data_IF_951209545280
#
_entry.id   IF_951209545280
#
_cell.length_a   1.000
_cell.length_b   1.000
_cell.length_c   1.000
_cell.angle_alpha   90.00
_cell.angle_beta   90.00
_cell.angle_gamma   90.00
#
_symmetry.space_group_name_H-M   'P 1'
#
loop_
_entity.id
_entity.type
_entity.pdbx_description
1 polymer ?
#
# COMPACT_ATOMS: atom_id res chain seq x y z
N UNK A 1 -19.29 -29.05 -27.08
CA UNK A 1 -18.12 -28.31 -25.60
C UNK A 1 -18.09 -26.72 -25.75
N UNK A 2 -18.63 -25.92 -24.65
CA UNK A 2 -18.63 -24.87 -24.85
C UNK A 2 -16.75 -24.07 -24.26
N UNK A 3 -16.61 -23.39 -24.95
CA UNK A 3 -15.23 -22.63 -24.75
C UNK A 3 -15.38 -22.05 -22.95
N UNK A 4 -14.87 -22.18 -22.31
CA UNK A 4 -14.40 -21.40 -21.14
C UNK A 4 -13.95 -20.20 -20.63
N UNK A 5 -15.18 -19.32 -20.63
CA UNK A 5 -15.23 -17.88 -20.09
C UNK A 5 -14.30 -17.26 -18.90
N UNK A 6 -12.93 -17.93 -18.87
CA UNK A 6 -11.93 -17.39 -18.22
C UNK A 6 -11.19 -16.23 -18.28
N UNK A 7 -12.22 -14.93 -18.77
CA UNK A 7 -11.26 -13.30 -18.77
C UNK A 7 -11.90 -12.83 -17.12
N UNK A 8 -10.48 -13.58 -16.61
CA UNK A 8 -10.74 -12.50 -15.37
C UNK A 8 -11.10 -11.65 -14.67
N UNK A 9 -11.95 -11.50 -13.77
CA UNK A 9 -12.61 -9.80 -13.27
C UNK A 9 -11.56 -8.97 -13.38
N UNK A 10 -10.16 -9.16 -13.24
CA UNK A 10 -9.45 -7.74 -13.31
C UNK A 10 -9.16 -7.29 -14.38
N UNK A 11 -9.31 -8.35 -15.59
CA UNK A 11 -9.17 -7.49 -17.11
C UNK A 11 -10.37 -6.60 -17.50
N UNK A 12 -11.63 -6.93 -16.74
CA UNK A 12 -12.63 -6.38 -17.06
C UNK A 12 -12.48 -4.54 -16.39
N UNK A 13 -12.04 -4.98 -14.52
CA UNK A 13 -11.41 -3.85 -14.04
C UNK A 13 -10.67 -2.75 -14.56
N UNK A 14 -9.57 -3.63 -15.39
CA UNK A 14 -8.13 -2.65 -16.11
C UNK A 14 -8.88 -2.31 -17.15
N UNK A 15 -9.81 -2.80 -18.08
CA UNK A 15 -10.42 -2.23 -19.43
C UNK A 15 -11.22 -0.60 -18.65
N UNK A 16 -11.67 -0.69 -17.60
CA UNK A 16 -12.86 0.43 -16.83
C UNK A 16 -11.74 1.14 -16.15
N UNK A 17 -10.55 1.40 -16.07
CA UNK A 17 -9.32 2.13 -15.90
C UNK A 17 -8.31 2.62 -16.89
N UNK A 18 -8.47 1.92 -17.34
CA UNK A 18 -7.10 1.98 -18.66
C UNK A 18 -7.80 2.97 -20.29
N UNK A 19 -7.67 4.07 -20.44
CA UNK A 19 -8.03 4.39 -21.41
C UNK A 19 -6.99 4.05 -22.42
N UNK A 20 -7.58 3.96 -24.19
CA UNK A 20 -6.98 3.43 -24.91
C UNK A 20 -6.06 4.36 -25.54
N UNK A 21 -5.95 5.66 -24.99
CA UNK A 21 -4.92 6.54 -25.04
C UNK A 21 -3.20 6.18 -23.91
N UNK A 22 -3.94 5.77 -23.30
CA UNK A 22 -2.86 5.25 -22.51
C UNK A 22 -2.64 3.62 -22.98
N UNK A 23 -2.94 2.53 -23.89
CA UNK A 23 -2.48 1.78 -24.27
C UNK A 23 -1.60 2.44 -25.91
N UNK A 24 -1.73 3.12 -26.28
CA UNK A 24 -1.32 3.89 -27.58
C UNK A 24 -0.13 4.63 -26.90
N UNK A 25 0.25 5.26 -25.55
CA UNK A 25 0.95 5.68 -25.22
C UNK A 25 1.93 4.69 -24.60
N UNK A 26 1.65 3.60 -24.40
CA UNK A 26 2.44 2.34 -23.85
C UNK A 26 3.45 1.77 -24.75
N UNK A 27 2.46 1.20 -26.00
CA UNK A 27 2.87 1.12 -26.84
C UNK A 27 4.04 1.46 -28.00
N UNK A 28 3.74 3.42 -27.50
CA UNK A 28 4.63 3.99 -28.64
C UNK A 28 6.05 4.64 -27.98
N UNK A 29 6.15 4.47 -26.23
CA UNK A 29 6.98 5.11 -25.24
C UNK A 29 7.10 4.37 -24.44
N UNK A 30 6.83 2.83 -24.22
CA UNK A 30 6.88 2.31 -22.81
C UNK A 30 7.65 0.57 -23.49
N UNK A 31 7.02 0.53 -24.26
CA UNK A 31 7.47 -0.85 -25.26
C UNK A 31 8.61 -0.81 -25.87
N UNK A 32 8.75 0.23 -26.49
CA UNK A 32 10.15 0.21 -27.43
C UNK A 32 11.31 -0.11 -26.85
N UNK A 33 12.51 -1.22 -27.31
CA UNK A 33 13.33 -1.83 -26.84
C UNK A 33 14.18 -0.52 -26.23
N UNK A 34 14.70 0.61 -26.10
CA UNK A 34 15.47 1.31 -26.15
C UNK A 34 14.70 2.64 -25.07
N UNK A 35 13.74 2.49 -24.34
CA UNK A 35 12.77 3.34 -23.29
C UNK A 35 13.59 3.25 -22.00
N UNK A 36 13.94 4.62 -21.81
CA UNK A 36 14.54 4.29 -19.81
C UNK A 36 14.06 3.81 -19.31
N UNK A 37 12.72 3.57 -19.13
CA UNK A 37 11.86 2.42 -18.50
C UNK A 37 12.47 0.85 -18.63
N UNK A 38 12.91 0.49 -19.35
CA UNK A 38 13.51 -0.61 -19.84
C UNK A 38 14.85 -0.81 -19.13
N UNK A 39 15.77 0.65 -19.17
CA UNK A 39 16.67 0.64 -18.65
C UNK A 39 17.02 0.28 -16.82
N UNK A 40 15.77 0.77 -16.52
CA UNK A 40 15.87 1.02 -14.89
C UNK A 40 15.35 -0.47 -14.86
N UNK A 41 14.38 -1.26 -15.47
CA UNK A 41 14.12 -2.26 -15.38
C UNK A 41 15.35 -3.27 -15.48
N UNK A 42 15.90 -3.32 -16.47
CA UNK A 42 17.41 -4.23 -16.64
C UNK A 42 18.33 -3.86 -15.58
N UNK A 43 18.78 -2.84 -15.21
CA UNK A 43 19.55 -2.57 -14.51
C UNK A 43 19.25 -3.06 -12.94
N UNK A 44 18.03 -2.83 -12.76
CA UNK A 44 17.32 -3.32 -11.59
C UNK A 44 18.10 -4.85 -11.01
N UNK A 45 17.35 -5.44 -12.36
CA UNK A 45 17.61 -7.27 -12.19
C UNK A 45 18.48 -7.15 -12.05
N UNK A 46 19.88 -6.99 -12.83
CA UNK A 46 21.41 -7.29 -13.12
C UNK A 46 21.77 -6.78 -11.47
N UNK A 47 21.54 -5.55 -10.76
CA UNK A 47 21.74 -5.52 -9.41
C UNK A 47 21.13 -6.00 -8.87
N UNK A 48 20.36 -6.61 -8.24
CA UNK A 48 19.37 -7.26 -7.71
C UNK A 48 20.02 -8.73 -7.66
N UNK A 49 20.50 -9.66 -8.86
CA UNK A 49 21.04 -10.56 -9.46
C UNK A 49 22.54 -10.93 -8.39
N UNK A 50 23.51 -9.31 -8.87
CA UNK A 50 24.39 -9.13 -7.98
C UNK A 50 24.33 -9.29 -6.72
N UNK A 51 23.58 -8.67 -6.39
CA UNK A 51 23.49 -8.65 -5.34
C UNK A 51 22.96 -9.67 -3.88
N UNK A 52 21.94 -10.56 -4.86
CA UNK A 52 21.73 -11.85 -3.85
C UNK A 52 22.87 -12.81 -4.17
N UNK A 53 23.40 -12.92 -5.33
CA UNK A 53 24.48 -13.88 -5.25
C UNK A 53 25.94 -13.80 -4.46
N UNK A 54 26.31 -12.38 -4.07
CA UNK A 54 27.22 -11.85 -3.43
C UNK A 54 26.65 -12.26 -2.14
N UNK A 55 25.54 -11.61 -1.71
CA UNK A 55 25.22 -11.68 -0.20
C UNK A 55 24.72 -13.70 0.13
N UNK A 56 24.83 -14.21 -1.10
CA UNK A 56 24.64 -16.16 -0.58
C UNK A 56 25.77 -16.76 -1.07
N UNK A 57 27.32 -15.77 -1.42
CA UNK A 57 28.64 -16.17 -1.25
C UNK A 57 29.09 -15.97 0.29
N UNK A 58 28.35 -15.00 1.07
CA UNK A 58 28.39 -14.66 2.45
C UNK A 58 27.88 -15.70 3.25
N UNK A 59 26.55 -15.98 3.17
CA UNK A 59 25.32 -16.57 3.77
C UNK A 59 25.83 -18.41 3.84
N UNK A 60 26.13 -18.44 2.62
CA UNK A 60 26.51 -20.38 2.21
C UNK A 60 27.23 -21.18 3.32
N UNK A 61 27.92 -20.35 3.83
CA UNK A 61 28.75 -21.41 5.38
C UNK A 61 27.64 -21.59 6.08
N UNK A 62 26.89 -20.64 6.59
CA UNK A 62 26.33 -20.24 7.72
C UNK A 62 24.85 -20.92 7.26
N UNK A 63 24.14 -21.50 5.73
CA UNK A 63 23.21 -22.13 5.42
C UNK A 63 23.33 -23.56 5.32
N UNK A 64 24.50 -24.02 5.01
CA UNK A 64 24.42 -25.57 4.73
C UNK A 64 24.69 -25.69 6.20
N UNK A 65 25.34 -25.13 7.26
CA UNK A 65 25.66 -25.72 8.47
C UNK A 65 24.37 -25.47 9.31
N UNK A 66 23.51 -24.85 8.82
CA UNK A 66 21.94 -24.74 9.60
C UNK A 66 21.35 -26.16 9.24
N UNK A 67 21.26 -25.93 7.69
CA UNK A 67 20.66 -27.27 6.76
C UNK A 67 20.98 -28.85 7.43
N UNK A 68 22.39 -28.77 7.74
CA UNK A 68 22.68 -30.27 8.40
C UNK A 68 22.48 -30.27 9.44
N UNK A 69 22.59 -29.01 10.54
CA UNK A 69 22.12 -29.10 12.20
C UNK A 69 20.09 -29.26 12.03
N UNK A 70 19.56 -29.09 11.15
CA UNK A 70 18.30 -29.44 11.16
C UNK A 70 17.90 -30.85 10.61
N UNK A 71 18.73 -31.21 9.78
CA UNK A 71 18.42 -32.62 9.59
C UNK A 71 18.93 -33.89 10.48
N UNK A 72 19.45 -33.55 11.05
CA UNK A 72 20.09 -34.75 12.29
C UNK A 72 19.14 -34.69 13.08
N UNK A 73 17.77 -34.01 13.39
CA UNK A 73 17.20 -34.44 14.61
C UNK A 73 15.65 -33.31 14.25
N UNK A 74 15.01 -34.49 14.38
CA UNK A 74 13.55 -33.91 13.79
C UNK A 74 12.89 -32.77 14.78
N UNK A 75 13.04 -33.27 16.21
CA UNK A 75 12.71 -32.10 17.02
C UNK A 75 13.31 -30.50 16.98
N UNK A 76 14.34 -30.56 16.50
CA UNK A 76 14.90 -28.98 16.05
C UNK A 76 14.55 -28.58 14.53
N UNK A 77 14.19 -29.47 13.78
CA UNK A 77 13.01 -28.95 12.49
C UNK A 77 11.69 -28.16 12.64
N UNK A 78 10.53 -29.34 13.93
CA UNK A 78 9.73 -28.52 14.12
C UNK A 78 9.66 -27.06 14.71
N UNK A 79 11.08 -26.78 15.82
CA UNK A 79 10.96 -25.64 16.53
C UNK A 79 11.30 -24.35 15.48
N UNK A 80 12.44 -24.84 14.63
CA UNK A 80 12.83 -23.95 13.59
C UNK A 80 11.70 -23.47 12.89
N UNK A 81 11.10 -24.13 12.32
CA UNK A 81 9.45 -24.22 11.38
C UNK A 81 8.88 -22.81 12.50
N UNK A 82 8.61 -23.29 13.76
CA UNK A 82 8.02 -22.51 14.59
C UNK A 82 8.50 -20.79 14.69
N UNK A 83 10.00 -20.76 14.65
CA UNK A 83 10.73 -19.71 14.99
C UNK A 83 10.36 -18.89 13.64
N UNK A 84 10.92 -19.29 12.71
CA UNK A 84 10.83 -19.32 11.24
C UNK A 84 9.13 -18.59 10.96
N UNK A 85 8.07 -18.98 11.18
CA UNK A 85 7.03 -18.61 11.33
C UNK A 85 7.14 -17.41 11.65
N UNK A 86 7.14 -17.49 13.22
CA UNK A 86 7.40 -16.11 14.07
C UNK A 86 7.94 -15.05 13.67
N UNK A 87 8.85 -15.25 13.09
CA UNK A 87 9.75 -14.30 12.76
C UNK A 87 9.35 -14.14 10.98
N UNK A 88 8.59 -14.50 10.45
CA UNK A 88 7.90 -14.23 9.18
C UNK A 88 6.81 -12.80 9.77
N UNK A 89 6.13 -13.24 10.88
CA UNK A 89 5.14 -12.48 11.31
C UNK A 89 5.71 -11.21 11.83
N UNK A 90 6.43 -11.40 12.74
CA UNK A 90 7.05 -9.80 13.31
C UNK A 90 7.70 -9.11 12.04
N UNK A 91 8.41 -9.82 10.87
CA UNK A 91 9.34 -8.88 9.89
C UNK A 91 7.60 -8.21 8.87
N UNK A 92 6.53 -8.85 8.64
CA UNK A 92 5.60 -8.56 8.04
C UNK A 92 5.22 -7.45 9.00
N UNK A 93 4.87 -7.27 10.77
CA UNK A 93 4.14 -6.87 10.94
C UNK A 93 5.23 -5.33 11.41
N UNK A 94 6.17 -6.07 11.06
CA UNK A 94 6.95 -4.23 11.34
C UNK A 94 7.41 -3.56 10.07
N UNK A 95 7.46 -4.01 8.65
CA UNK A 95 6.94 -4.06 6.92
C UNK A 95 5.96 -2.79 7.41
N UNK A 96 5.16 -3.33 7.63
CA UNK A 96 3.18 -2.68 7.69
C UNK A 96 3.68 -1.62 8.34
N UNK A 97 4.06 -1.30 9.53
CA UNK A 97 4.34 -0.47 10.83
C UNK A 97 5.07 0.86 9.56
N UNK A 98 5.99 0.10 8.88
CA UNK A 98 7.49 0.66 8.83
C UNK A 98 6.06 2.12 7.01
N UNK A 99 5.30 1.18 6.57
CA UNK A 99 4.48 1.21 5.52
C UNK A 99 3.63 2.53 5.84
N UNK A 100 2.83 1.97 6.72
CA UNK A 100 1.82 2.80 7.20
C UNK A 100 2.53 3.86 7.82
N UNK A 101 3.21 4.02 8.55
CA UNK A 101 4.28 5.33 9.18
C UNK A 101 4.40 6.10 8.11
N UNK A 102 5.09 5.90 6.73
CA UNK A 102 5.73 6.07 5.73
C UNK A 102 4.44 7.20 4.77
N UNK A 103 3.83 6.12 4.84
CA UNK A 103 2.47 6.51 3.83
C UNK A 103 1.51 7.96 4.58
N UNK A 104 1.55 7.68 6.03
CA UNK A 104 1.15 8.52 6.73
C UNK A 104 1.69 9.78 7.28
N UNK A 105 2.93 9.92 7.01
CA UNK A 105 3.83 10.74 6.90
C UNK A 105 4.07 11.52 5.68
N UNK A 106 3.76 10.80 4.43
CA UNK A 106 3.81 11.22 3.28
C UNK A 106 2.51 12.00 2.85
N UNK A 107 1.26 11.64 3.10
CA UNK A 107 -0.30 11.88 2.80
C UNK A 107 -0.18 13.28 3.83
N UNK A 108 -0.07 13.16 5.17
CA UNK A 108 -0.05 14.40 5.85
C UNK A 108 0.69 15.72 5.54
N UNK A 109 2.38 15.39 5.30
CA UNK A 109 3.06 16.10 4.32
C UNK A 109 2.68 16.54 3.08
N UNK A 110 1.67 15.49 2.13
CA UNK A 110 1.40 16.40 1.19
C UNK A 110 -0.07 17.09 1.78
N UNK A 111 -0.98 16.63 2.29
CA UNK A 111 -2.07 17.36 2.69
C UNK A 111 -1.50 19.05 3.34
N UNK A 112 -0.70 19.06 4.09
CA UNK A 112 -0.31 19.75 4.58
C UNK A 112 0.04 21.32 3.78
N UNK A 113 1.05 20.79 2.87
CA UNK A 113 1.72 21.25 2.01
C UNK A 113 0.58 22.17 1.05
N UNK A 114 -0.69 20.83 0.08
CA UNK A 114 -1.42 21.13 -0.66
C UNK A 114 -2.25 22.15 0.05
N UNK A 115 -2.46 22.36 1.23
CA UNK A 115 -3.62 23.08 2.31
C UNK A 115 -2.65 24.61 2.14
N UNK A 116 -1.51 24.65 2.29
CA UNK A 116 -0.63 26.04 2.46
C UNK A 116 -0.71 26.50 0.82
N UNK A 117 -0.32 25.53 0.09
CA UNK A 117 -0.59 25.88 -1.69
C UNK A 117 -1.92 26.11 -1.50
N UNK A 118 -3.07 26.15 -1.18
CA UNK A 118 -4.27 26.44 -1.68
C UNK A 118 -4.62 28.11 -0.73
N UNK A 119 -4.31 28.26 0.82
CA UNK A 119 -4.28 29.18 1.61
C UNK A 119 -3.57 30.11 0.88
N UNK A 120 -2.14 30.22 0.63
CA UNK A 120 -1.43 30.75 -0.09
C UNK A 120 -2.01 31.64 -1.67
N UNK A 121 -2.42 30.42 -2.44
CA UNK A 121 -3.35 31.27 -3.93
C UNK A 121 -4.06 31.99 -3.22
N UNK A 122 -5.49 31.21 -2.42
CA UNK A 122 -6.61 31.97 -1.74
C UNK A 122 -6.23 33.58 -1.51
N UNK A 123 -5.00 33.67 -0.94
CA UNK A 123 -4.76 35.25 -0.09
C UNK A 123 -4.40 36.38 -1.42
N UNK A 124 -3.37 35.57 -2.07
CA UNK A 124 -3.06 36.52 -3.18
C UNK A 124 -4.33 36.67 -4.41
N UNK A 125 -5.18 35.84 -4.17
CA UNK A 125 -6.28 36.57 -5.03
C UNK A 125 -7.82 37.52 -4.26
N UNK A 126 -8.06 37.42 -3.11
CA UNK A 126 -8.99 37.56 -2.46
C UNK A 126 -8.57 38.44 -1.27
N UNK A 127 -7.53 38.46 -1.19
CA UNK A 127 -6.53 39.53 -0.02
C UNK A 127 -7.48 38.63 1.51
N UNK A 128 -6.70 39.13 2.51
CA UNK A 128 -7.02 38.68 4.22
C UNK A 128 -7.76 38.61 4.56
N UNK A 129 -8.74 39.27 4.62
CA UNK A 129 -9.97 39.54 5.23
C UNK A 129 -11.04 38.83 4.69
N UNK A 130 -11.58 38.70 3.09
CA UNK A 130 -12.48 38.09 3.08
C UNK A 130 -12.18 36.32 2.85
N UNK A 131 -10.67 35.96 3.05
CA UNK A 131 -10.09 34.89 3.34
C UNK A 131 -10.63 34.01 4.69
N UNK A 132 -10.70 34.75 5.39
CA UNK A 132 -10.79 34.70 6.72
C UNK A 132 -12.58 34.56 7.12
N UNK A 133 -13.04 35.00 6.48
CA UNK A 133 -15.08 35.21 6.70
C UNK A 133 -15.17 33.91 5.87
N UNK A 134 -14.93 33.50 4.67
CA UNK A 134 -14.82 32.31 3.75
C UNK A 134 -14.88 31.12 4.13
N UNK A 135 -13.20 31.18 5.15
CA UNK A 135 -12.65 29.91 5.31
C UNK A 135 -13.32 29.52 6.51
N UNK A 136 -14.09 30.42 7.63
CA UNK A 136 -14.96 29.66 9.05
C UNK A 136 -16.62 29.30 8.01
N UNK A 137 -17.22 29.99 6.85
CA UNK A 137 -18.47 29.26 6.73
C UNK A 137 -18.16 27.74 6.15
N UNK A 138 -16.98 27.50 5.61
CA UNK A 138 -16.50 25.97 4.66
C UNK A 138 -15.92 25.03 5.54
N UNK A 139 -15.21 25.80 6.72
CA UNK A 139 -14.94 24.51 7.98
C UNK A 139 -16.31 24.28 8.50
N UNK A 140 -17.22 24.93 8.76
CA UNK A 140 -18.60 24.43 9.67
C UNK A 140 -19.71 23.40 8.44
N UNK A 141 -19.49 23.75 7.43
CA UNK A 141 -20.21 22.68 6.53
C UNK A 141 -19.16 21.29 6.66
N UNK A 142 -17.55 21.18 6.41
CA UNK A 142 -16.66 20.30 6.61
C UNK A 142 -16.93 19.45 7.78
N UNK A 143 -17.12 20.27 9.28
CA UNK A 143 -17.58 19.57 10.61
C UNK A 143 -19.25 19.33 10.21
N UNK A 144 -19.87 19.39 9.50
CA UNK A 144 -21.46 19.00 9.62
C UNK A 144 -20.85 17.81 9.51
N UNK A 145 -20.70 17.11 7.82
CA UNK A 145 -20.81 16.02 6.93
C UNK A 145 -19.31 15.32 8.04
N UNK A 146 -18.72 15.46 8.31
CA UNK A 146 -17.96 14.82 9.24
C UNK A 146 -18.66 14.26 10.69
N UNK A 147 -20.07 14.98 11.50
CA UNK A 147 -20.22 14.04 12.11
C UNK A 147 -21.71 12.54 11.79
N UNK A 148 -22.33 13.63 10.37
CA UNK A 148 -23.17 12.49 10.35
C UNK A 148 -22.23 11.38 9.61
N UNK A 149 -21.25 11.40 8.71
CA UNK A 149 -20.30 10.32 8.81
C UNK A 149 -19.91 9.26 9.84
N UNK A 150 -19.62 9.74 11.07
CA UNK A 150 -19.69 9.26 12.30
C UNK A 150 -20.92 8.62 12.90
N UNK A 151 -21.40 9.42 12.32
CA UNK A 151 -22.78 9.01 13.18
C UNK A 151 -23.67 7.55 12.39
N UNK A 152 -23.66 7.93 11.23
CA UNK A 152 -23.69 6.46 10.95
C UNK A 152 -22.51 5.22 10.72
N UNK A 153 -21.19 5.71 11.01
CA UNK A 153 -20.38 4.32 11.44
C UNK A 153 -20.59 4.11 12.79
N UNK A 154 -20.99 4.95 13.99
CA UNK A 154 -21.53 4.12 15.08
C UNK A 154 -22.58 3.56 15.13
N UNK A 155 -23.63 4.20 14.34
CA UNK A 155 -25.22 3.69 14.49
C UNK A 155 -25.09 2.24 14.15
N UNK A 156 -24.07 1.49 12.91
CA UNK A 156 -23.75 0.47 12.44
C UNK A 156 -22.97 -0.11 13.61
N UNK A 157 -22.17 0.11 14.02
CA UNK A 157 -21.03 -0.29 15.25
C UNK A 157 -21.98 -0.99 16.52
N UNK A 158 -23.01 0.00 16.65
CA UNK A 158 -23.73 -0.38 17.99
C UNK A 158 -24.88 -1.81 17.42
N UNK A 159 -25.24 -1.37 16.25
CA UNK A 159 -26.28 -2.12 15.69
C UNK A 159 -25.40 -3.99 16.04
N UNK A 160 -24.03 -4.31 15.46
CA UNK A 160 -23.65 -5.34 15.83
C UNK A 160 -23.43 -5.84 17.07
N UNK A 161 -22.91 -5.19 18.17
CA UNK A 161 -22.63 -4.98 19.38
C UNK A 161 -24.38 -5.54 20.21
N UNK A 162 -25.36 -5.08 19.51
CA UNK A 162 -26.80 -5.48 19.78
C UNK A 162 -27.00 -6.50 19.51
N UNK A 163 -26.60 -7.23 18.19
CA UNK A 163 -27.17 -8.57 17.57
C UNK A 163 -25.90 -9.62 18.54
N UNK A 164 -25.11 -9.01 18.38
CA UNK A 164 -23.83 -9.73 19.74
C UNK A 164 -24.46 -10.24 21.11
N UNK A 165 -25.13 -9.07 21.74
CA UNK A 165 -25.99 -9.37 22.90
C UNK A 165 -27.24 -10.29 22.96
N UNK A 166 -28.19 -9.82 21.91
CA UNK A 166 -29.08 -10.71 22.03
C UNK A 166 -28.94 -12.21 21.59
N UNK A 167 -28.16 -12.44 21.12
CA UNK A 167 -27.18 -13.82 20.48
C UNK A 167 -27.04 -14.25 21.75
N UNK A 168 -26.67 -13.94 22.51
CA UNK A 168 -26.34 -14.36 24.01
C UNK A 168 -27.16 -14.73 25.26
N UNK A 169 -28.59 -14.81 25.11
CA UNK A 169 -29.94 -14.86 25.53
C UNK A 169 -31.03 -16.40 25.27
#
# INVERSE_FOLDING_TARGET
>A
MAPVDDASPLMQALQGIVSPDILDFLHKTALHPGSPVQLVVRQGSSLLQKGTGAAYAYAEPYVDSAFSALMDSPEIVSLAVFVMLFAAVWIVLGWIRRLVAFATRLLLGALFWGLVGVIVMFVMKHGVLESATEAARFSGKVWGLMVLVKDVWVGEFRRYEDEARQGRR
#
